data_IF_461282567295
#
_entry.id   IF_461282567295
#
_cell.length_a   1.000
_cell.length_b   1.000
_cell.length_c   1.000
_cell.angle_alpha   90.00
_cell.angle_beta   90.00
_cell.angle_gamma   90.00
#
_symmetry.space_group_name_H-M   'P 1'
#
loop_
_entity.id
_entity.type
_entity.pdbx_description
1 polymer ?
#
# COMPACT_ATOMS: atom_id res chain seq x y z
N UNK A 1 3.70 -3.45 -2.14
CA UNK A 1 5.12 -3.26 -2.32
C UNK A 1 5.80 -1.98 -2.18
N UNK A 2 7.08 -1.56 -2.26
CA UNK A 2 7.45 -0.48 -1.52
C UNK A 2 6.73 0.79 -2.95
N UNK A 3 6.63 1.85 -2.29
CA UNK A 3 6.22 2.46 -3.16
C UNK A 3 7.47 3.70 -3.58
N UNK A 4 8.05 4.41 -5.18
CA UNK A 4 8.82 4.80 -5.46
C UNK A 4 8.90 5.89 -6.56
N UNK A 5 9.73 7.04 -6.28
CA UNK A 5 9.57 8.23 -7.60
C UNK A 5 10.00 7.09 -8.74
N UNK A 6 10.43 7.97 -10.07
CA UNK A 6 11.11 7.18 -11.26
C UNK A 6 12.93 6.88 -10.70
N UNK A 7 13.07 6.74 -9.68
CA UNK A 7 14.20 6.30 -9.70
C UNK A 7 14.37 5.14 -8.91
N UNK A 8 15.05 3.82 -9.48
CA UNK A 8 14.28 2.64 -8.98
C UNK A 8 14.64 2.18 -7.38
N UNK A 9 15.88 3.38 -6.84
CA UNK A 9 16.35 3.19 -5.89
C UNK A 9 15.97 4.08 -4.51
N UNK A 10 15.00 4.54 -4.83
CA UNK A 10 14.01 5.87 -4.25
C UNK A 10 13.44 5.57 -3.29
N UNK A 11 12.61 4.16 -3.46
CA UNK A 11 12.05 3.59 -2.21
C UNK A 11 12.48 4.18 -0.65
N UNK A 12 11.43 4.30 0.06
CA UNK A 12 11.62 4.78 1.55
C UNK A 12 10.74 3.96 2.63
N UNK A 13 9.86 5.04 2.98
CA UNK A 13 9.00 4.72 3.94
C UNK A 13 7.18 4.43 3.29
N UNK A 14 6.98 4.64 2.53
CA UNK A 14 5.76 4.48 1.24
C UNK A 14 5.56 2.83 0.79
N UNK A 15 4.76 2.43 1.26
CA UNK A 15 4.42 1.40 0.78
C UNK A 15 2.74 1.16 0.09
N UNK A 16 2.42 0.44 -0.56
CA UNK A 16 0.98 0.07 -1.47
C UNK A 16 0.91 -1.32 -0.68
N UNK A 17 -0.50 -1.84 -0.91
CA UNK A 17 -1.26 -2.76 -1.19
C UNK A 17 -2.27 -3.37 -1.79
N UNK A 18 -2.56 -3.95 -2.79
CA UNK A 18 -2.63 -4.06 -3.94
C UNK A 18 -4.24 -5.01 -3.52
N UNK A 19 -4.89 -3.83 -4.24
CA UNK A 19 -6.97 -4.33 -4.26
C UNK A 19 -7.06 -5.80 -5.23
N UNK A 20 -6.71 -5.90 -6.30
CA UNK A 20 -6.34 -6.53 -7.56
C UNK A 20 -4.64 -6.97 -8.12
N UNK A 21 -5.15 -8.36 -8.63
CA UNK A 21 -3.72 -8.58 -9.35
C UNK A 21 -3.39 -7.14 -9.94
N UNK A 22 -2.04 -6.86 -10.25
CA UNK A 22 -1.81 -5.84 -11.14
C UNK A 22 -0.27 -6.06 -12.16
N UNK A 23 -0.19 -7.06 -12.79
CA UNK A 23 0.73 -7.69 -13.77
C UNK A 23 1.52 -6.55 -14.34
N UNK A 24 0.98 -5.45 -14.37
CA UNK A 24 2.11 -4.65 -14.91
C UNK A 24 3.36 -3.54 -14.32
N UNK A 25 3.23 -4.15 -13.02
CA UNK A 25 3.65 -4.07 -11.67
C UNK A 25 5.24 -4.93 -11.71
N UNK A 26 4.92 -5.96 -12.22
CA UNK A 26 5.68 -7.11 -12.25
C UNK A 26 7.32 -6.61 -11.81
N UNK A 27 8.16 -6.73 -11.49
CA UNK A 27 9.61 -6.41 -11.82
C UNK A 27 9.76 -5.16 -11.67
N UNK A 28 9.20 -4.07 -11.25
CA UNK A 28 9.24 -2.90 -11.37
C UNK A 28 9.59 -1.93 -9.55
N UNK A 29 8.58 -2.99 -9.00
CA UNK A 29 8.66 -2.55 -7.14
C UNK A 29 9.12 -3.76 -6.13
N UNK A 30 9.65 -3.13 -5.43
CA UNK A 30 9.89 -4.36 -4.63
C UNK A 30 8.58 -4.90 -3.72
N UNK A 31 8.75 -6.38 -3.42
CA UNK A 31 7.61 -7.00 -2.82
C UNK A 31 8.14 -6.88 -1.68
N UNK A 32 7.55 -6.71 -0.40
CA UNK A 32 7.66 -6.97 1.07
C UNK A 32 7.16 -7.76 2.13
N UNK A 33 6.08 -7.92 1.05
CA UNK A 33 5.34 -9.24 2.00
C UNK A 33 3.60 -9.11 1.26
N UNK A 34 2.71 -9.88 1.70
CA UNK A 34 1.45 -9.93 1.41
C UNK A 34 0.41 -10.46 2.98
N UNK A 35 -1.01 -9.56 2.41
CA UNK A 35 -1.62 -9.40 3.55
C UNK A 35 -2.17 -10.89 3.53
N UNK A 36 -2.26 -11.90 5.21
CA UNK A 36 -2.36 -12.94 5.46
C UNK A 36 -3.79 -13.07 5.94
N UNK A 37 -4.68 -11.84 6.58
CA UNK A 37 -5.54 -12.20 7.12
C UNK A 37 -6.02 -10.42 6.82
N UNK A 38 -7.67 -10.59 7.02
CA UNK A 38 -8.17 -9.14 7.05
C UNK A 38 -7.73 -8.15 5.84
N UNK A 39 -7.91 -9.29 4.54
CA UNK A 39 -7.81 -8.43 3.07
C UNK A 39 -9.35 -7.70 3.12
N UNK A 40 -10.54 -8.31 3.90
CA UNK A 40 -11.79 -7.99 3.56
C UNK A 40 -12.35 -6.01 4.16
N UNK A 41 -11.06 -5.94 4.93
CA UNK A 41 -10.39 -4.63 5.76
C UNK A 41 -9.50 -3.68 5.23
N UNK A 42 -8.85 -4.16 4.18
CA UNK A 42 -7.91 -3.56 3.21
C UNK A 42 -9.05 -2.80 2.05
N UNK A 43 -10.19 -4.12 1.58
CA UNK A 43 -10.97 -3.13 0.62
C UNK A 43 -11.76 -2.22 0.76
N UNK A 44 -12.06 -2.09 2.48
CA UNK A 44 -12.90 -1.00 2.70
C UNK A 44 -12.75 0.56 3.17
N UNK A 45 -10.96 0.13 3.20
CA UNK A 45 -10.41 1.54 3.14
C UNK A 45 -10.86 2.21 2.05
N UNK A 46 -10.92 4.13 2.64
CA UNK A 46 -11.39 4.98 1.53
C UNK A 46 -11.23 4.74 0.16
N UNK A 47 -11.53 4.79 -0.84
CA UNK A 47 -10.67 5.20 -2.12
C UNK A 47 -10.68 6.51 -2.41
N UNK A 48 -9.57 7.37 -3.11
CA UNK A 48 -9.75 8.57 -3.66
C UNK A 48 -10.56 8.11 -4.68
N UNK A 49 -10.98 9.41 -5.37
CA UNK A 49 -10.98 9.67 -6.62
C UNK A 49 -9.70 9.67 -7.79
N UNK A 50 -9.90 8.74 -8.89
CA UNK A 50 -9.31 8.30 -9.86
C UNK A 50 -8.73 9.56 -10.72
N UNK A 51 -9.60 10.60 -10.54
CA UNK A 51 -10.07 11.77 -11.32
C UNK A 51 -8.39 12.75 -11.02
N UNK A 52 -8.13 12.55 -9.62
CA UNK A 52 -7.63 13.30 -8.33
C UNK A 52 -6.63 12.17 -8.20
N UNK A 53 -6.30 11.36 -8.99
CA UNK A 53 -4.78 10.52 -9.38
C UNK A 53 -5.39 9.77 -7.55
N UNK A 54 -6.24 9.69 -6.89
CA UNK A 54 -6.53 8.49 -5.63
C UNK A 54 -6.59 9.92 -4.33
N UNK A 55 -6.58 10.83 -4.53
CA UNK A 55 -6.42 11.78 -3.43
C UNK A 55 -7.51 11.58 -2.34
N UNK A 56 -7.56 11.39 -1.42
CA UNK A 56 -8.77 11.08 -0.04
C UNK A 56 -8.80 12.52 0.76
N UNK A 57 -9.95 12.91 0.66
CA UNK A 57 -10.38 14.00 1.49
C UNK A 57 -10.70 13.39 3.27
N UNK A 58 -9.87 13.64 4.32
CA UNK A 58 -9.89 12.85 5.64
C UNK A 58 -10.17 11.12 5.46
N UNK A 59 -8.67 11.36 4.97
CA UNK A 59 -8.08 9.67 4.76
C UNK A 59 -8.53 8.45 5.89
N UNK A 60 -8.61 7.45 5.82
CA UNK A 60 -8.17 6.25 7.10
C UNK A 60 -7.00 6.46 7.79
N UNK A 61 -7.06 6.35 8.70
CA UNK A 61 -4.87 6.27 9.75
C UNK A 61 -4.74 4.82 10.00
N UNK A 62 -3.92 4.65 10.01
CA UNK A 62 -2.79 3.98 10.84
C UNK A 62 -2.49 4.24 12.37
N UNK A 63 -3.67 4.01 13.65
CA UNK A 63 -3.49 4.44 14.29
C UNK A 63 -2.54 3.36 14.96
N UNK A 64 -2.02 2.34 14.96
CA UNK A 64 -1.09 1.41 15.19
C UNK A 64 -0.62 0.29 14.80
N UNK A 65 0.60 0.52 14.67
CA UNK A 65 1.58 -0.47 13.93
C UNK A 65 2.74 -1.30 14.65
N UNK A 66 2.51 -2.74 14.75
CA UNK A 66 3.14 -3.57 15.53
C UNK A 66 4.17 -4.82 14.74
N UNK A 67 5.29 -4.80 14.99
CA UNK A 67 5.92 -6.35 14.27
C UNK A 67 5.33 -7.40 15.60
N UNK A 68 4.64 -8.18 15.12
CA UNK A 68 4.35 -9.19 16.46
C UNK A 68 4.93 -9.76 17.61
N UNK A 69 6.40 -9.60 17.33
CA UNK A 69 7.59 -9.77 17.74
C UNK A 69 7.88 -8.87 19.10
N UNK A 70 7.20 -7.13 18.71
CA UNK A 70 7.30 -6.44 19.38
C UNK A 70 6.71 -7.09 21.01
N UNK A 71 7.32 -6.80 22.41
CA UNK A 71 6.33 -6.73 23.39
C UNK A 71 5.86 -5.87 24.00
#
# INVERSE_FOLDING_TARGET
>A
GMARSQDPNSANSQFFIMFAPAPPLDGQYTIVGNVVSGMELVDQIKKGDQADNGTVTDPDRMIKVRIAADK
#
